data_IF_593724796796
#
_entry.id   IF_593724796796
#
_cell.length_a   1.000
_cell.length_b   1.000
_cell.length_c   1.000
_cell.angle_alpha   90.00
_cell.angle_beta   90.00
_cell.angle_gamma   90.00
#
_symmetry.space_group_name_H-M   'P 1'
#
loop_
_entity.id
_entity.type
_entity.pdbx_description
1 polymer ?
#
# COMPACT_ATOMS: atom_id res chain seq x y z
N UNK A 1 -28.78 -3.67 25.43
CA UNK A 1 -28.46 -2.76 24.78
C UNK A 1 -27.05 -2.20 24.58
N UNK A 2 -26.46 -2.28 22.95
CA UNK A 2 -25.95 -2.14 22.28
C UNK A 2 -25.02 -0.57 22.58
N UNK A 3 -24.16 -0.46 23.65
CA UNK A 3 -23.46 1.12 23.53
C UNK A 3 -22.54 0.93 22.07
N UNK A 4 -23.07 1.49 21.19
CA UNK A 4 -22.71 2.61 20.04
C UNK A 4 -21.74 3.79 20.64
N UNK A 5 -20.54 3.53 20.60
CA UNK A 5 -19.46 4.25 20.86
C UNK A 5 -19.34 4.76 19.37
N UNK A 6 -20.04 5.94 19.17
CA UNK A 6 -19.68 7.04 18.19
C UNK A 6 -19.01 7.47 18.94
N UNK A 7 -17.69 7.65 18.22
CA UNK A 7 -16.68 8.57 18.07
C UNK A 7 -16.82 10.07 17.70
N UNK A 8 -17.21 11.02 18.42
CA UNK A 8 -17.02 12.01 18.14
C UNK A 8 -15.91 13.19 16.94
N UNK A 9 -15.24 12.21 16.36
CA UNK A 9 -14.34 12.31 15.50
C UNK A 9 -14.87 13.28 14.40
N UNK A 10 -15.40 14.12 14.18
CA UNK A 10 -15.91 15.13 13.07
C UNK A 10 -14.92 15.78 12.03
N UNK A 11 -13.62 15.85 12.56
CA UNK A 11 -12.71 16.37 11.59
C UNK A 11 -12.11 15.84 10.28
N UNK A 12 -12.60 16.28 9.55
CA UNK A 12 -11.35 15.95 8.04
C UNK A 12 -10.38 15.53 8.08
N UNK A 13 -10.07 13.90 7.58
CA UNK A 13 -8.67 13.55 7.73
C UNK A 13 -7.65 14.03 6.88
N UNK A 14 -6.84 14.86 6.93
CA UNK A 14 -5.83 15.02 5.85
C UNK A 14 -5.03 13.96 5.68
N UNK A 15 -4.73 13.37 4.49
CA UNK A 15 -4.06 12.56 4.20
C UNK A 15 -2.94 12.87 3.12
N UNK A 16 -1.58 12.55 3.39
CA UNK A 16 -0.43 12.77 2.51
C UNK A 16 -0.08 11.73 1.94
N UNK A 17 0.15 11.58 0.36
CA UNK A 17 0.15 10.50 -0.37
C UNK A 17 1.50 10.00 -0.87
N UNK A 18 2.17 9.40 -0.63
CA UNK A 18 3.55 9.26 -1.18
C UNK A 18 3.25 7.65 -2.70
N UNK A 19 3.62 7.62 -3.49
CA UNK A 19 4.06 6.67 -4.30
C UNK A 19 5.56 6.54 -5.72
N UNK A 20 5.25 5.38 -6.04
CA UNK A 20 6.44 5.25 -7.64
C UNK A 20 5.04 5.77 -8.56
N UNK A 21 4.04 5.56 -8.44
CA UNK A 21 2.92 5.45 -9.41
C UNK A 21 3.73 4.28 -10.57
N UNK A 22 4.08 3.04 -10.28
CA UNK A 22 4.92 1.97 -11.41
C UNK A 22 3.55 0.84 -11.66
N UNK A 23 2.48 1.08 -11.08
CA UNK A 23 1.51 0.06 -12.10
C UNK A 23 0.07 -0.02 -11.15
N UNK A 24 -0.84 -1.16 -10.93
CA UNK A 24 -2.33 -0.88 -11.37
C UNK A 24 -2.13 -1.24 -9.64
N UNK A 25 -1.70 -1.52 -8.61
CA UNK A 25 -1.93 -1.34 -7.06
C UNK A 25 -1.49 -0.37 -6.59
N UNK A 26 -0.56 0.62 -6.90
CA UNK A 26 -0.52 1.85 -6.58
C UNK A 26 -1.55 2.99 -7.55
N UNK A 27 -1.95 2.63 -8.59
CA UNK A 27 -3.32 3.43 -8.67
C UNK A 27 -4.53 3.07 -8.16
N UNK A 28 -4.51 1.61 -8.08
CA UNK A 28 -5.79 1.32 -7.71
C UNK A 28 -5.87 1.57 -5.85
N UNK A 29 -5.02 1.88 -5.91
CA UNK A 29 -5.04 2.02 -4.01
C UNK A 29 -5.60 3.82 -3.89
N UNK A 30 -5.24 4.48 -5.10
CA UNK A 30 -5.62 5.88 -4.85
C UNK A 30 -6.47 6.19 -5.63
N UNK A 31 -7.50 5.29 -6.45
CA UNK A 31 -8.40 5.43 -7.29
C UNK A 31 -9.36 5.06 -6.17
N UNK A 32 -9.31 4.02 -5.55
CA UNK A 32 -10.48 3.41 -4.71
C UNK A 32 -10.60 4.50 -3.56
N UNK A 33 -9.77 5.04 -2.99
CA UNK A 33 -9.47 5.96 -1.64
C UNK A 33 -10.26 7.46 -2.04
N UNK A 34 -10.01 8.08 -3.28
CA UNK A 34 -10.82 9.03 -4.46
C UNK A 34 -12.06 8.48 -4.29
N UNK A 35 -12.42 7.39 -4.62
CA UNK A 35 -13.80 7.11 -4.58
C UNK A 35 -14.67 7.08 -3.42
N UNK A 36 -14.05 6.46 -2.48
CA UNK A 36 -15.00 6.53 -1.02
C UNK A 36 -14.66 7.85 -0.29
N UNK A 37 -13.71 8.84 -0.75
CA UNK A 37 -14.13 10.32 -0.10
C UNK A 37 -15.27 10.90 -1.11
N UNK A 38 -15.01 10.53 -2.51
CA UNK A 38 -16.01 11.55 -3.11
C UNK A 38 -17.52 10.77 -2.68
N UNK A 39 -17.82 9.57 -2.49
CA UNK A 39 -18.99 9.02 -2.05
C UNK A 39 -19.54 9.55 -0.76
N UNK A 40 -18.82 10.30 -0.09
CA UNK A 40 -18.99 11.02 1.73
C UNK A 40 -18.68 9.45 2.46
N UNK A 41 -18.11 8.05 1.94
CA UNK A 41 -17.59 7.04 2.66
C UNK A 41 -16.53 7.26 3.94
N UNK A 42 -15.55 7.88 3.42
CA UNK A 42 -14.33 8.41 3.90
C UNK A 42 -14.70 9.70 4.36
N UNK A 43 -14.64 10.14 5.21
CA UNK A 43 -14.20 11.79 6.21
C UNK A 43 -12.82 12.22 5.25
N UNK A 44 -12.63 11.93 4.67
CA UNK A 44 -11.16 12.59 4.26
C UNK A 44 -10.72 13.40 2.95
N UNK A 45 -9.67 13.78 3.07
CA UNK A 45 -9.07 14.68 1.76
C UNK A 45 -7.77 14.24 1.59
N UNK A 46 -7.27 14.09 -0.09
CA UNK A 46 -5.74 13.96 -0.07
C UNK A 46 -5.29 15.59 -0.08
N UNK A 47 -4.23 15.80 0.95
CA UNK A 47 -3.80 16.96 0.74
C UNK A 47 -2.86 16.95 -0.03
N UNK A 48 -2.20 16.28 -0.39
CA UNK A 48 -1.18 16.32 -1.70
C UNK A 48 -1.05 14.74 -2.05
N UNK A 49 -0.18 14.51 -3.43
CA UNK A 49 0.59 13.65 -3.89
C UNK A 49 1.63 13.45 -4.39
N UNK A 50 2.31 13.06 -3.49
CA UNK A 50 4.25 13.02 -4.15
C UNK A 50 4.21 11.96 -5.01
N UNK A 51 5.12 11.94 -5.74
CA UNK A 51 5.33 11.06 -6.74
C UNK A 51 7.18 11.29 -6.77
N UNK A 52 8.29 10.17 -6.71
CA UNK A 52 9.04 10.23 -6.99
C UNK A 52 9.68 10.45 -8.26
N UNK A 53 8.89 10.36 -9.31
CA UNK A 53 8.83 10.11 -10.95
C UNK A 53 8.47 11.24 -11.57
N UNK A 54 8.39 11.49 -12.70
CA UNK A 54 7.83 12.77 -13.35
C UNK A 54 7.78 11.96 -14.73
N UNK A 55 6.88 12.64 -15.43
CA UNK A 55 5.64 12.31 -16.53
C UNK A 55 7.05 12.50 -18.06
N UNK A 56 6.31 11.28 -18.58
CA UNK A 56 7.47 10.76 -19.60
C UNK A 56 8.23 9.63 -19.25
N UNK A 57 8.73 9.04 -18.29
CA UNK A 57 8.97 8.21 -17.74
C UNK A 57 8.60 6.92 -18.32
N UNK A 58 7.28 6.47 -17.40
CA UNK A 58 6.14 5.67 -17.85
C UNK A 58 5.20 5.69 -18.13
N UNK A 59 4.30 4.86 -19.24
CA UNK A 59 3.18 5.05 -19.33
C UNK A 59 2.18 4.97 -17.80
N UNK A 60 2.52 4.05 -17.38
CA UNK A 60 1.93 4.06 -15.46
C UNK A 60 1.64 4.99 -14.72
N UNK A 61 3.38 5.78 -15.06
CA UNK A 61 3.17 6.95 -14.08
C UNK A 61 2.30 7.90 -14.56
N UNK A 62 2.82 8.18 -16.04
CA UNK A 62 1.38 9.64 -16.49
C UNK A 62 0.08 9.17 -16.71
N UNK A 63 -0.27 7.93 -16.22
CA UNK A 63 -1.93 7.42 -16.16
C UNK A 63 -2.28 8.04 -14.99
N UNK A 64 -1.27 7.45 -13.14
CA UNK A 64 -1.26 8.18 -12.09
C UNK A 64 -1.45 9.22 -12.25
N UNK A 65 0.09 10.07 -12.27
CA UNK A 65 -0.07 11.83 -12.70
C UNK A 65 -1.50 12.45 -13.22
N UNK A 66 -1.97 11.76 -14.30
CA UNK A 66 -3.14 12.20 -15.26
C UNK A 66 -4.31 12.10 -13.60
N UNK A 67 -4.46 11.05 -13.34
CA UNK A 67 -5.89 10.78 -12.33
C UNK A 67 -5.61 12.30 -10.97
N UNK A 68 -4.21 12.40 -10.64
CA UNK A 68 -3.97 13.12 -9.46
C UNK A 68 -4.74 14.83 -10.07
N UNK A 69 -4.24 14.87 -11.33
CA UNK A 69 -4.56 16.49 -11.92
C UNK A 69 -6.05 16.53 -12.17
N UNK A 70 -6.83 15.53 -12.14
CA UNK A 70 -8.34 15.31 -12.90
C UNK A 70 -9.13 15.77 -11.53
N UNK A 71 -8.63 15.91 -10.24
CA UNK A 71 -9.18 15.77 -9.55
C UNK A 71 -8.88 16.78 -8.59
N UNK A 72 -7.97 17.70 -9.02
CA UNK A 72 -7.28 19.21 -8.86
C UNK A 72 -6.57 19.17 -7.19
N UNK A 73 -6.14 17.67 -7.38
CA UNK A 73 -5.14 17.63 -5.85
C UNK A 73 -3.41 18.13 -6.36
N UNK A 74 -2.61 18.84 -5.06
CA UNK A 74 -1.63 19.50 -5.48
C UNK A 74 -0.93 17.93 -5.47
N UNK A 75 -0.14 18.02 -6.46
CA UNK A 75 0.74 17.00 -7.44
C UNK A 75 2.14 17.77 -7.28
N UNK A 76 2.95 16.81 -6.26
CA UNK A 76 4.48 16.94 -6.34
C UNK A 76 5.11 16.03 -6.89
N UNK A 77 6.41 16.17 -7.63
CA UNK A 77 7.12 14.91 -8.31
C UNK A 77 8.92 16.04 -8.35
N UNK A 78 9.53 14.89 -7.63
CA UNK A 78 10.74 15.03 -7.51
C UNK A 78 11.43 13.67 -8.36
N UNK A 79 12.02 13.36 -9.55
CA UNK A 79 12.53 12.09 -9.98
C UNK A 79 13.77 11.57 -9.02
N UNK A 80 13.83 10.78 -8.73
CA UNK A 80 14.92 9.89 -8.21
C UNK A 80 16.04 9.81 -8.66
N UNK A 81 15.69 9.01 -10.28
CA UNK A 81 16.31 9.00 -11.23
C UNK A 81 17.22 10.29 -11.61
N UNK A 82 16.71 11.60 -11.86
CA UNK A 82 17.31 12.84 -12.30
C UNK A 82 18.01 12.70 -10.97
N UNK A 83 17.57 13.18 -10.07
CA UNK A 83 17.83 13.23 -8.92
C UNK A 83 19.18 12.46 -8.57
N UNK A 84 19.54 11.03 -8.72
CA UNK A 84 20.80 10.11 -8.51
C UNK A 84 21.82 10.63 -9.59
N UNK A 85 21.14 11.06 -10.75
CA UNK A 85 21.90 11.36 -12.07
C UNK A 85 22.93 12.87 -11.77
N UNK A 86 22.27 13.47 -11.13
CA UNK A 86 22.45 15.05 -10.77
C UNK A 86 23.44 15.40 -9.50
N UNK A 87 23.39 13.87 -8.60
CA UNK A 87 24.00 13.83 -7.42
C UNK A 87 25.45 12.50 -7.47
N UNK A 88 25.65 12.90 -8.93
CA UNK A 88 27.00 11.92 -9.80
C UNK A 88 27.04 10.36 -9.19
N UNK A 89 25.56 10.03 -9.66
CA UNK A 89 25.51 8.59 -9.75
C UNK A 89 25.43 7.82 -8.78
N UNK A 90 25.73 8.29 -7.35
CA UNK A 90 26.25 7.86 -6.35
C UNK A 90 25.29 6.44 -5.39
N UNK A 91 25.86 5.65 -5.10
CA UNK A 91 24.62 4.29 -4.62
C UNK A 91 23.80 5.10 -3.94
N UNK A 92 22.03 4.51 -3.69
CA UNK A 92 20.99 5.35 -3.55
C UNK A 92 20.88 5.62 -1.66
N UNK A 93 21.70 4.62 -1.10
CA UNK A 93 22.00 4.51 0.29
C UNK A 93 22.41 5.73 0.48
N UNK A 94 23.63 6.54 -0.05
CA UNK A 94 24.08 7.50 0.44
C UNK A 94 23.52 9.09 -0.06
N UNK A 95 22.19 8.74 -0.65
CA UNK A 95 21.23 9.84 -1.18
C UNK A 95 20.57 10.07 -0.62
N UNK A 96 19.71 8.53 0.05
CA UNK A 96 17.94 8.75 0.94
C UNK A 96 18.14 10.13 1.72
N UNK A 97 18.80 10.39 3.03
CA UNK A 97 18.44 12.02 3.08
C UNK A 97 18.11 13.26 2.94
N UNK A 98 19.48 13.24 1.70
CA UNK A 98 19.23 14.51 1.13
C UNK A 98 18.49 14.57 -0.23
N UNK A 99 17.90 13.37 -0.27
CA UNK A 99 16.77 13.15 -1.54
C UNK A 99 15.12 13.74 -0.44
N UNK A 100 15.37 12.80 0.78
CA UNK A 100 13.97 13.16 1.79
C UNK A 100 13.93 14.67 1.91
N UNK A 101 14.99 15.12 2.41
CA UNK A 101 15.36 16.94 2.87
C UNK A 101 14.55 17.44 1.79
N UNK A 102 14.88 17.52 0.45
CA UNK A 102 14.48 17.72 -0.53
C UNK A 102 12.60 17.69 -0.76
N UNK A 103 12.62 16.87 -0.36
CA UNK A 103 10.99 16.38 -0.84
C UNK A 103 10.46 16.92 0.90
N UNK A 104 10.74 16.82 1.36
CA UNK A 104 10.16 17.55 3.44
C UNK A 104 10.05 18.71 3.02
N UNK A 105 11.29 19.84 1.86
CA UNK A 105 11.12 21.21 1.66
C UNK A 105 10.05 21.63 0.04
N UNK A 106 9.71 20.68 -0.62
CA UNK A 106 8.61 20.85 -1.14
C UNK A 106 7.54 20.66 -0.90
N UNK A 107 7.43 20.10 0.12
CA UNK A 107 6.08 19.81 0.65
C UNK A 107 5.88 20.51 2.13
N UNK A 108 6.64 21.64 2.13
CA UNK A 108 6.38 22.34 3.74
C UNK A 108 5.15 23.01 3.51
N UNK A 109 4.65 23.68 2.40
CA UNK A 109 3.86 24.04 2.01
C UNK A 109 1.76 23.38 2.29
N UNK A 110 2.03 22.44 2.67
CA UNK A 110 1.28 21.23 2.99
C UNK A 110 0.67 20.86 3.97
N UNK A 111 -0.16 20.32 4.90
CA UNK A 111 -0.22 20.55 5.84
C UNK A 111 -1.42 18.60 5.52
N UNK A 112 -1.04 17.41 7.00
CA UNK A 112 -1.31 16.70 6.56
C UNK A 112 -1.77 15.59 8.00
N UNK A 113 -2.43 15.10 8.76
CA UNK A 113 -2.66 14.19 10.11
C UNK A 113 -1.94 12.95 9.50
N UNK A 114 -2.15 12.19 8.93
CA UNK A 114 -1.25 10.97 8.31
C UNK A 114 -1.06 11.08 7.03
N UNK A 115 -0.30 10.12 6.50
CA UNK A 115 0.25 10.12 4.95
C UNK A 115 0.30 8.92 4.78
N UNK A 116 0.34 8.20 3.65
CA UNK A 116 0.21 6.74 2.73
C UNK A 116 1.44 6.31 2.50
N UNK A 117 2.15 5.71 2.11
CA UNK A 117 2.96 4.73 0.96
C UNK A 117 2.20 3.66 0.49
N UNK A 118 1.50 3.98 -0.57
CA UNK A 118 1.41 3.77 -1.97
C UNK A 118 1.80 2.88 -2.96
N UNK A 119 2.57 1.87 -2.44
CA UNK A 119 3.63 1.07 -3.82
C UNK A 119 4.63 2.40 -3.86
N UNK A 120 5.39 3.16 -2.67
CA UNK A 120 6.51 3.76 -2.82
C UNK A 120 7.64 3.10 -2.67
N UNK A 121 8.24 3.21 -3.59
CA UNK A 121 9.69 2.00 -3.60
C UNK A 121 10.93 2.67 -3.33
N UNK A 122 11.09 3.29 -2.24
CA UNK A 122 12.14 3.57 -1.81
C UNK A 122 12.11 3.71 -0.30
N UNK A 123 13.05 3.80 0.35
CA UNK A 123 13.69 3.62 1.52
C UNK A 123 13.78 5.57 1.71
N UNK A 124 12.99 5.46 2.88
CA UNK A 124 12.55 7.07 3.33
C UNK A 124 12.49 7.31 4.18
N UNK A 125 13.86 7.65 5.13
CA UNK A 125 14.35 7.43 6.59
C UNK A 125 14.11 8.79 7.30
N UNK A 126 13.95 10.10 6.24
CA UNK A 126 13.49 11.44 7.33
C UNK A 126 12.16 11.44 7.04
N UNK A 127 11.04 11.11 5.68
CA UNK A 127 10.00 11.44 5.28
C UNK A 127 8.78 10.44 6.50
N UNK A 128 9.38 9.02 7.50
CA UNK A 128 8.78 7.93 8.04
C UNK A 128 9.19 9.65 9.24
N UNK A 129 10.21 10.30 9.25
CA UNK A 129 9.97 10.49 10.78
C UNK A 129 8.93 11.95 10.73
N UNK A 130 9.39 12.55 9.69
CA UNK A 130 8.54 13.83 9.32
C UNK A 130 6.72 13.45 9.24
N UNK A 131 6.44 12.68 9.06
CA UNK A 131 5.34 12.49 8.18
C UNK A 131 4.62 10.49 9.26
N UNK A 132 3.78 10.39 10.24
CA UNK A 132 3.15 9.83 10.55
C UNK A 132 2.46 8.45 9.38
N UNK A 133 3.23 7.99 8.81
CA UNK A 133 3.07 7.43 7.34
C UNK A 133 2.79 5.81 7.52
N UNK A 134 1.19 5.60 7.05
CA UNK A 134 1.00 4.25 6.56
C UNK A 134 1.25 3.37 5.48
N UNK A 135 1.53 2.33 5.45
CA UNK A 135 2.14 1.38 4.56
C UNK A 135 1.46 0.20 4.26
N UNK A 136 0.88 -0.41 3.30
CA UNK A 136 0.49 -1.46 2.98
C UNK A 136 1.00 -2.34 2.48
N UNK A 137 0.96 -3.41 3.74
CA UNK A 137 2.14 -4.77 2.77
C UNK A 137 1.35 -6.10 2.41
N UNK A 138 1.46 -6.50 1.59
CA UNK A 138 0.65 -7.69 0.77
C UNK A 138 1.61 -9.06 1.40
N UNK A 139 1.46 -8.81 3.04
CA UNK A 139 1.86 -9.98 3.64
C UNK A 139 1.13 -9.91 4.87
N UNK A 140 0.77 -10.91 5.56
CA UNK A 140 0.12 -10.90 7.34
C UNK A 140 1.58 -10.71 8.39
N UNK A 141 1.29 -10.25 9.49
CA UNK A 141 2.21 -9.99 10.87
C UNK A 141 3.03 -11.43 10.89
N UNK A 142 4.40 -10.57 10.87
CA UNK A 142 5.37 -12.03 10.55
C UNK A 142 5.76 -13.27 9.65
N UNK A 143 4.96 -12.78 8.70
CA UNK A 143 5.01 -13.32 6.92
C UNK A 143 6.41 -12.51 6.26
N UNK A 144 6.17 -12.56 4.83
CA UNK A 144 7.32 -12.18 4.06
C UNK A 144 7.87 -10.73 4.25
N UNK A 145 8.66 -10.35 4.30
CA UNK A 145 9.15 -8.87 4.40
C UNK A 145 9.72 -8.57 3.24
N UNK A 146 9.47 -7.37 2.29
CA UNK A 146 10.35 -6.53 1.39
C UNK A 146 8.96 -6.88 0.30
N UNK A 147 9.30 -7.43 -1.47
CA UNK A 147 8.72 -7.19 -2.18
C UNK A 147 7.22 -7.88 -2.50
N UNK A 148 6.48 -7.76 -2.65
CA UNK A 148 5.36 -8.21 -2.91
C UNK A 148 5.29 -10.04 -3.76
N UNK A 149 5.79 -9.73 -5.36
CA UNK A 149 5.86 -11.03 -5.87
C UNK A 149 6.93 -12.21 -4.34
N UNK A 150 7.65 -11.72 -3.87
CA UNK A 150 8.54 -12.55 -2.69
C UNK A 150 7.21 -13.18 -1.72
N UNK A 151 5.91 -12.43 -1.35
CA UNK A 151 4.89 -12.97 -0.16
C UNK A 151 4.09 -13.76 -1.24
N UNK A 152 4.08 -13.24 -2.50
CA UNK A 152 3.13 -14.43 -3.30
C UNK A 152 3.65 -15.30 -3.41
N UNK A 153 5.35 -15.99 -4.06
CA UNK A 153 5.68 -17.08 -3.98
C UNK A 153 6.13 -17.85 -2.35
N UNK A 154 5.87 -17.11 -1.53
CA UNK A 154 6.10 -17.52 0.46
C UNK A 154 4.96 -18.10 0.33
N UNK A 155 4.08 -17.87 -0.10
CA UNK A 155 2.38 -18.82 -0.06
C UNK A 155 2.81 -19.80 -0.84
N UNK A 156 3.23 -20.04 -1.95
CA UNK A 156 3.23 -20.82 -2.90
C UNK A 156 3.94 -22.08 -2.42
N UNK A 157 5.11 -21.35 -2.06
CA UNK A 157 6.30 -22.71 -1.39
C UNK A 157 5.82 -23.08 -0.06
N UNK A 158 5.54 -22.10 0.82
CA UNK A 158 5.18 -22.95 2.25
C UNK A 158 3.60 -23.41 2.66
N UNK A 159 3.33 -23.62 0.68
CA UNK A 159 1.57 -24.29 0.89
C UNK A 159 0.82 -23.61 1.86
N UNK A 160 0.83 -22.59 2.27
CA UNK A 160 0.04 -21.64 3.13
C UNK A 160 -2.22 -21.78 2.31
N UNK A 161 -2.53 -22.39 3.61
CA UNK A 161 -3.78 -22.36 3.40
C UNK A 161 -4.72 -20.88 2.82
N UNK A 162 -4.16 -20.09 3.97
CA UNK A 162 -4.39 -18.43 3.88
C UNK A 162 -3.20 -17.65 3.47
N UNK A 163 -3.51 -16.62 3.07
CA UNK A 163 -2.81 -15.24 3.08
C UNK A 163 -3.55 -14.03 2.88
N UNK A 164 -3.24 -12.81 3.42
CA UNK A 164 -3.49 -11.69 3.14
C UNK A 164 -2.21 -10.71 3.22
N UNK A 165 -3.09 -9.22 3.72
CA UNK A 165 -2.36 -7.82 3.88
C UNK A 165 -2.41 -7.58 5.16
N UNK A 166 -1.52 -6.39 5.57
CA UNK A 166 -1.54 -5.81 6.51
C UNK A 166 -1.04 -4.32 6.44
N UNK A 167 -1.94 -3.36 7.31
CA UNK A 167 -1.10 -1.87 7.30
C UNK A 167 -0.63 -1.70 8.32
N UNK A 168 0.44 -1.43 8.21
CA UNK A 168 1.51 -0.83 8.93
C UNK A 168 1.92 0.57 9.53
N UNK A 169 2.49 1.33 10.47
CA UNK A 169 3.08 2.50 10.46
C UNK A 169 4.43 1.75 9.85
N UNK A 170 4.63 3.15 9.45
CA UNK A 170 6.22 2.89 8.29
C UNK A 170 7.40 3.16 9.05
N UNK A 171 8.14 2.35 9.19
CA UNK A 171 9.83 3.46 9.78
C UNK A 171 10.79 3.13 9.29
N UNK A 172 11.88 3.37 9.85
CA UNK A 172 13.11 3.18 9.36
C UNK A 172 13.51 1.57 9.22
N UNK A 173 13.09 1.02 9.71
CA UNK A 173 13.17 -0.37 9.08
C UNK A 173 12.08 -1.11 8.57
N UNK A 174 12.36 -1.69 7.38
CA UNK A 174 11.45 -1.69 6.23
C UNK A 174 10.80 -2.85 6.51
N UNK A 175 8.58 -2.84 6.57
CA UNK A 175 7.95 -3.74 7.06
C UNK A 175 7.73 -3.74 8.74
N UNK A 176 8.86 -3.36 9.34
CA UNK A 176 8.66 -3.55 10.64
C UNK A 176 7.75 -2.55 11.81
N UNK A 177 7.24 -1.76 11.47
CA UNK A 177 6.68 -0.76 12.22
C UNK A 177 5.20 -1.35 12.49
N UNK A 178 4.98 -0.70 14.17
CA UNK A 178 3.51 -1.47 14.58
C UNK A 178 2.34 -1.77 13.28
N UNK A 179 1.86 -3.14 13.51
CA UNK A 179 0.99 -3.40 12.70
C UNK A 179 -0.28 -2.80 13.48
N UNK A 180 -1.48 -1.97 12.71
CA UNK A 180 -2.39 -1.40 13.29
C UNK A 180 -3.77 -2.20 12.08
N UNK A 181 -4.05 -3.01 11.68
CA UNK A 181 -5.30 -3.62 10.41
C UNK A 181 -4.78 -4.56 10.03
N UNK A 182 -5.29 -5.78 9.64
CA UNK A 182 -5.04 -6.80 9.10
C UNK A 182 -6.47 -7.45 7.92
N UNK A 183 -6.31 -7.90 7.17
CA UNK A 183 -7.39 -8.50 6.22
C UNK A 183 -6.95 -10.32 5.92
N UNK A 184 -7.48 -11.23 6.39
CA UNK A 184 -7.32 -12.69 5.93
C UNK A 184 -7.54 -13.24 4.63
N UNK A 185 -7.65 -13.49 3.98
CA UNK A 185 -8.42 -14.51 2.68
C UNK A 185 -7.88 -16.14 2.54
N UNK A 186 -8.96 -17.06 2.29
CA UNK A 186 -8.23 -18.37 2.01
C UNK A 186 -7.95 -18.36 0.70
N UNK A 187 -6.30 -18.91 0.15
CA UNK A 187 -5.91 -19.58 -0.92
C UNK A 187 -5.96 -21.05 -1.75
N UNK A 188 -7.24 -21.42 -1.22
CA UNK A 188 -8.16 -22.96 -1.28
C UNK A 188 -9.47 -22.47 -1.77
N UNK A 189 -10.19 -23.50 -1.89
CA UNK A 189 -11.59 -23.00 -2.62
C UNK A 189 -11.59 -23.41 -4.10
N UNK A 190 -12.62 -23.52 -4.25
CA UNK A 190 -13.20 -23.27 -6.02
C UNK A 190 -12.46 -22.43 -6.85
N UNK A 191 -11.73 -21.34 -6.64
CA UNK A 191 -11.15 -19.68 -7.37
C UNK A 191 -9.80 -20.85 -6.82
N UNK A 192 -8.74 -21.72 -6.62
CA UNK A 192 -7.62 -21.97 -6.34
C UNK A 192 -6.89 -23.23 -6.37
N UNK A 193 -8.45 -24.41 -6.12
CA UNK A 193 -7.76 -25.92 -5.58
C UNK A 193 -7.10 -26.11 -7.29
N UNK A 194 -7.99 -26.25 -8.40
CA UNK A 194 -7.29 -26.86 -9.59
C UNK A 194 -6.10 -25.77 -9.89
N UNK A 195 -5.52 -24.53 -9.68
CA UNK A 195 -4.55 -23.89 -9.64
C UNK A 195 -3.32 -24.56 -8.75
N UNK A 196 -3.44 -25.11 -7.86
CA UNK A 196 -2.74 -25.87 -6.82
C UNK A 196 -2.53 -27.41 -7.28
N UNK A 197 -3.35 -28.11 -8.07
CA UNK A 197 -3.20 -29.34 -8.43
C UNK A 197 -2.42 -29.28 -9.46
N UNK A 198 -2.58 -28.24 -10.69
CA UNK A 198 -1.50 -27.92 -11.68
C UNK A 198 0.03 -27.80 -11.65
N UNK A 199 0.58 -27.63 -10.27
CA UNK A 199 1.47 -27.14 -9.44
C UNK A 199 2.19 -28.65 -8.92
N UNK A 200 1.38 -29.49 -8.61
CA UNK A 200 1.59 -30.77 -7.65
C UNK A 200 2.62 -31.48 -8.55
N UNK A 201 3.59 -32.38 -8.09
CA UNK A 201 5.06 -32.57 -8.41
C UNK A 201 6.01 -31.93 -8.88
N UNK A 202 5.71 -30.86 -9.03
CA UNK A 202 6.53 -29.48 -9.26
C UNK A 202 7.52 -29.09 -8.14
N UNK A 203 8.72 -28.70 -8.37
CA UNK A 203 9.86 -27.94 -7.62
C UNK A 203 9.33 -26.92 -7.71
N UNK A 204 9.75 -25.76 -6.65
CA UNK A 204 9.40 -24.53 -6.77
C UNK A 204 10.50 -23.39 -7.67
N UNK A 205 11.59 -23.81 -7.78
CA UNK A 205 12.89 -23.87 -8.91
C UNK A 205 12.23 -23.30 -10.38
N UNK A 206 11.88 -24.82 -10.53
CA UNK A 206 11.53 -25.16 -11.93
C UNK A 206 10.02 -24.16 -12.37
N UNK A 207 9.45 -24.44 -11.09
CA UNK A 207 8.31 -23.41 -11.94
C UNK A 207 8.39 -21.71 -11.67
N UNK A 208 9.31 -21.32 -10.78
CA UNK A 208 9.30 -19.73 -11.10
C UNK A 208 10.74 -19.50 -12.45
N UNK A 209 11.33 -20.46 -12.93
CA UNK A 209 11.93 -20.40 -14.02
C UNK A 209 11.60 -20.57 -15.09
N UNK A 210 10.71 -21.32 -15.41
CA UNK A 210 9.57 -21.43 -16.94
C UNK A 210 8.46 -20.47 -16.48
N UNK A 211 7.88 -20.24 -15.35
CA UNK A 211 6.90 -19.48 -15.61
C UNK A 211 6.62 -18.19 -15.06
N UNK A 212 7.50 -18.10 -13.84
CA UNK A 212 7.44 -17.02 -13.14
C UNK A 212 6.38 -16.39 -12.67
N UNK A 213 5.94 -15.21 -12.71
CA UNK A 213 5.37 -14.62 -12.45
C UNK A 213 4.12 -14.94 -13.22
N UNK A 214 3.98 -15.41 -14.51
CA UNK A 214 3.35 -15.98 -15.63
C UNK A 214 2.31 -17.38 -14.99
N UNK A 215 2.93 -17.99 -13.79
CA UNK A 215 2.16 -19.21 -13.21
C UNK A 215 0.47 -18.30 -12.70
N UNK A 216 -0.21 -19.62 -13.06
CA UNK A 216 -1.75 -19.14 -13.03
C UNK A 216 -2.25 -18.98 -11.49
N UNK A 217 -1.47 -20.50 -10.80
CA UNK A 217 -1.58 -20.20 -9.60
C UNK A 217 -1.15 -18.29 -9.22
N UNK A 218 -0.03 -17.92 -9.06
CA UNK A 218 0.66 -16.62 -8.85
C UNK A 218 -0.35 -15.63 -9.22
N UNK A 219 -1.16 -15.91 -10.49
CA UNK A 219 -1.80 -14.67 -11.05
C UNK A 219 -3.05 -14.27 -10.24
N UNK A 220 -3.21 -15.54 -9.92
CA UNK A 220 -4.81 -15.93 -9.15
C UNK A 220 -4.55 -15.35 -7.65
N UNK A 221 -3.75 -15.57 -7.01
CA UNK A 221 -3.22 -15.13 -5.82
C UNK A 221 -3.12 -13.74 -5.60
N UNK A 222 -2.26 -13.34 -6.94
CA UNK A 222 -1.83 -11.88 -6.70
C UNK A 222 -3.52 -11.20 -6.75
N UNK A 223 -4.28 -11.37 -7.99
CA UNK A 223 -5.83 -10.53 -8.35
C UNK A 223 -6.48 -10.69 -7.31
N UNK A 224 -6.53 -12.20 -6.34
CA UNK A 224 -7.57 -12.20 -4.67
C UNK A 224 -6.66 -11.41 -3.87
N UNK A 225 -5.87 -11.03 -3.85
CA UNK A 225 -4.73 -10.10 -2.84
C UNK A 225 -5.28 -8.43 -3.44
N UNK A 226 -4.86 -7.84 -4.81
CA UNK A 226 -5.28 -6.41 -5.12
C UNK A 226 -6.56 -6.38 -4.48
N UNK A 227 -7.63 -7.52 -4.60
CA UNK A 227 -8.84 -7.08 -4.58
C UNK A 227 -9.59 -6.72 -3.05
N UNK A 228 -8.50 -7.50 -2.51
CA UNK A 228 -8.69 -6.91 -0.91
C UNK A 228 -8.09 -5.68 -0.54
N UNK A 229 -6.43 -5.66 -0.86
CA UNK A 229 -5.63 -4.86 -0.43
C UNK A 229 -6.51 -2.98 -0.51
N UNK A 230 -7.38 -3.21 -1.78
CA UNK A 230 -7.73 -1.55 -1.67
C UNK A 230 -8.76 -1.31 -0.65
N UNK A 231 -10.18 -1.94 -0.65
CA UNK A 231 -10.92 -2.14 0.66
C UNK A 231 -10.43 -2.52 2.04
N UNK A 232 -8.97 -2.73 2.46
CA UNK A 232 -8.58 -2.69 3.46
C UNK A 232 -7.66 -1.16 3.81
N UNK A 233 -6.89 -0.87 2.72
CA UNK A 233 -6.79 0.62 3.49
C UNK A 233 -7.90 1.56 3.57
N UNK A 234 -8.84 1.51 2.27
CA UNK A 234 -10.12 2.79 2.89
C UNK A 234 -10.77 2.89 3.95
N UNK A 235 -11.20 1.16 4.77
CA UNK A 235 -11.58 0.47 5.84
C UNK A 235 -11.14 0.87 6.93
N UNK A 236 -8.88 0.70 6.97
CA UNK A 236 -8.49 1.65 7.97
C UNK A 236 -8.14 2.81 8.14
N UNK A 237 -8.62 4.10 6.69
CA UNK A 237 -8.25 5.24 6.53
C UNK A 237 -9.69 5.13 7.03
N UNK A 238 -11.29 5.20 6.82
CA UNK A 238 -11.99 5.36 8.02
C UNK A 238 -12.20 4.81 9.66
N UNK A 239 -11.35 4.14 9.99
CA UNK A 239 -11.78 3.19 11.18
C UNK A 239 -10.47 4.61 11.62
N UNK A 240 -9.39 5.52 11.31
CA UNK A 240 -8.67 6.01 11.40
C UNK A 240 -9.26 7.35 12.06
N UNK A 241 -10.11 7.96 10.62
CA UNK A 241 -10.46 8.98 10.44
C UNK A 241 -11.67 9.43 11.80
N UNK A 242 -12.60 7.99 12.30
CA UNK A 242 -13.48 7.64 13.24
C UNK A 242 -12.66 7.47 14.77
N UNK A 243 -11.30 7.66 14.41
CA UNK A 243 -10.73 7.50 16.28
C UNK A 243 -11.15 6.26 16.46
N UNK A 244 -11.60 5.20 15.73
CA UNK A 244 -11.51 3.47 15.88
C UNK A 244 -9.89 2.67 15.89
N UNK A 245 -9.21 3.32 15.48
CA UNK A 245 -8.16 2.78 14.78
C UNK A 245 -6.79 3.82 15.40
N UNK A 246 -5.73 3.86 16.38
CA UNK A 246 -4.81 4.64 16.43
C UNK A 246 -3.90 4.28 15.01
N UNK A 247 -3.71 5.99 14.38
CA UNK A 247 -2.35 5.45 13.65
C UNK A 247 -0.91 5.29 14.03
N UNK A 248 -0.95 5.54 15.14
CA UNK A 248 0.49 5.53 15.60
C UNK A 248 0.87 3.96 16.26
N UNK A 249 -0.72 2.74 15.86
CA UNK A 249 -0.08 1.72 16.42
C UNK A 249 -0.38 1.61 17.85
N UNK A 250 -0.49 2.35 18.92
CA UNK A 250 -0.36 2.09 20.30
C UNK A 250 -1.31 0.97 20.56
N UNK A 251 -2.46 0.66 19.61
CA UNK A 251 -3.78 0.38 20.87
C UNK A 251 -4.00 -1.06 19.96
N UNK A 252 -2.92 -1.24 19.73
CA UNK A 252 -3.22 -2.91 18.68
C UNK A 252 -4.08 -2.98 17.31
N UNK A 253 -3.83 -4.17 16.61
CA UNK A 253 -4.04 -4.70 15.60
C UNK A 253 -5.81 -4.69 15.53
N UNK A 254 -6.02 -4.43 14.84
CA UNK A 254 -7.63 -4.27 14.62
C UNK A 254 -7.62 -5.71 13.05
N UNK A 255 -8.20 -6.53 13.14
CA UNK A 255 -9.27 -7.02 12.21
C UNK A 255 -10.22 -6.86 11.49
N UNK A 256 -9.88 -6.69 10.13
CA UNK A 256 -10.74 -6.13 9.03
C UNK A 256 -10.96 -6.76 8.22
N UNK A 257 -11.17 -8.74 8.55
CA UNK A 257 -11.19 -9.32 7.05
C UNK A 257 -13.27 -9.48 7.16
N UNK A 258 -13.96 -9.39 7.95
CA UNK A 258 -15.21 -9.52 7.59
C UNK A 258 -15.77 -8.29 6.62
N UNK A 259 -14.97 -6.96 7.26
CA UNK A 259 -15.69 -5.92 6.22
C UNK A 259 -15.10 -5.99 5.31
N UNK A 260 -13.72 -6.19 4.90
CA UNK A 260 -13.23 -6.53 3.28
C UNK A 260 -13.42 -7.36 2.56
N UNK A 261 -14.00 -8.64 3.29
CA UNK A 261 -14.69 -9.55 2.59
C UNK A 261 -16.15 -9.69 1.96
N UNK A 262 -17.09 -8.78 2.47
CA UNK A 262 -18.00 -8.20 2.06
C UNK A 262 -17.96 -7.13 0.77
N UNK A 263 -16.93 -6.52 1.13
CA UNK A 263 -16.84 -5.38 -0.21
C UNK A 263 -15.84 -5.74 -1.41
N UNK A 264 -15.65 -7.37 -1.48
CA UNK A 264 -15.20 -7.95 -2.49
C UNK A 264 -16.31 -8.77 -3.36
N UNK A 265 -17.98 -9.39 -2.33
CA UNK A 265 -18.69 -9.97 -3.05
C UNK A 265 -19.89 -8.72 -3.76
N UNK A 266 -19.86 -7.76 -3.22
CA UNK A 266 -20.14 -6.75 -3.83
C UNK A 266 -20.11 -5.44 -4.95
#
# INVERSE_FOLDING_TARGET
MTKTFVSDNTNLLKIGWFTTGRGEGSYGLLESTLNAINSGELHGKIAFVFVNRVEGQTRQTDRLLTLVRSHRIPLITLSSRDFRRSHGNKPWKNLREAFDETVIELLSPYDADIAVHAGYMLIAPLLCSEYLTLNLHPALPGGTIGMWQQAVWDVIDKRLDTTGAMIHVSTIKVDEGPVIATAVFSVRGKNFDSHWEEIDGFDLKTLKQKMGEELELFKAIRKAGLLRERPLLVETLKAVSQGHIDPTGSKGIVDLTEVVEKSVIN
#
